data_IF_801488327180
#
_entry.id   IF_801488327180
#
_cell.length_a   1.000
_cell.length_b   1.000
_cell.length_c   1.000
_cell.angle_alpha   90.00
_cell.angle_beta   90.00
_cell.angle_gamma   90.00
#
_symmetry.space_group_name_H-M   'P 1'
#
loop_
_entity.id
_entity.type
_entity.pdbx_description
1 polymer ?
#
# COMPACT_ATOMS: atom_id res chain seq x y z
N UNK A 1 30.87 -21.01 -18.89
CA UNK A 1 30.23 -22.17 -19.88
C UNK A 1 30.03 -21.98 -21.47
N UNK A 2 30.80 -22.79 -22.16
CA UNK A 2 30.95 -22.77 -24.01
C UNK A 2 29.47 -23.26 -24.62
N UNK A 3 28.78 -23.48 -24.05
CA UNK A 3 27.35 -24.22 -24.28
C UNK A 3 26.63 -23.13 -23.98
N UNK A 4 25.87 -22.51 -25.12
CA UNK A 4 25.01 -21.81 -25.12
C UNK A 4 23.62 -22.63 -25.29
N UNK A 5 22.61 -22.55 -24.21
CA UNK A 5 21.43 -23.97 -24.85
C UNK A 5 20.96 -23.09 -26.13
N UNK A 6 19.88 -24.15 -26.81
CA UNK A 6 19.58 -23.59 -27.86
C UNK A 6 17.98 -23.00 -27.13
N UNK A 7 17.90 -21.59 -28.11
CA UNK A 7 16.77 -20.78 -27.13
C UNK A 7 15.94 -20.73 -28.28
N UNK A 8 14.53 -20.04 -28.20
CA UNK A 8 13.68 -19.46 -29.29
C UNK A 8 14.09 -18.03 -29.96
N UNK A 9 14.59 -17.11 -29.31
CA UNK A 9 15.08 -16.04 -28.87
C UNK A 9 16.48 -15.56 -28.12
N UNK A 10 17.20 -14.99 -28.45
CA UNK A 10 18.83 -14.42 -27.84
C UNK A 10 18.81 -13.05 -27.80
N UNK A 11 18.74 -12.23 -26.67
CA UNK A 11 18.94 -11.26 -26.62
C UNK A 11 20.25 -11.05 -26.30
N UNK A 12 21.00 -9.77 -27.28
CA UNK A 12 22.69 -10.15 -26.37
C UNK A 12 22.62 -8.67 -25.50
N UNK A 13 23.25 -9.08 -24.76
CA UNK A 13 22.94 -8.10 -23.14
C UNK A 13 24.78 -7.64 -23.38
N UNK A 14 25.68 -7.03 -24.27
CA UNK A 14 27.21 -6.74 -24.30
C UNK A 14 27.61 -5.51 -23.54
N UNK A 15 28.14 -6.02 -22.64
CA UNK A 15 28.50 -4.74 -21.66
C UNK A 15 27.55 -4.16 -20.76
N UNK A 16 26.18 -4.90 -20.32
CA UNK A 16 25.17 -4.25 -19.82
C UNK A 16 25.13 -5.09 -18.51
N UNK A 17 24.44 -4.81 -17.26
CA UNK A 17 23.99 -5.82 -16.31
C UNK A 17 22.89 -6.31 -16.59
N UNK A 18 22.19 -7.54 -16.64
CA UNK A 18 21.42 -8.33 -16.36
C UNK A 18 20.88 -8.34 -14.79
N UNK A 19 19.45 -7.71 -14.41
CA UNK A 19 19.10 -8.23 -13.34
C UNK A 19 17.39 -8.28 -12.99
N UNK A 20 17.04 -8.93 -12.29
CA UNK A 20 15.62 -8.82 -11.81
C UNK A 20 14.72 -7.33 -11.80
N UNK A 21 13.72 -7.49 -12.47
CA UNK A 21 12.97 -5.84 -12.14
C UNK A 21 12.83 -5.60 -10.50
N UNK A 22 12.98 -4.47 -10.46
CA UNK A 22 12.96 -3.78 -9.40
C UNK A 22 11.29 -3.77 -8.86
N UNK A 23 11.51 -3.86 -7.70
CA UNK A 23 10.30 -3.74 -6.81
C UNK A 23 10.26 -2.31 -6.27
N UNK A 24 9.10 -1.54 -6.27
CA UNK A 24 8.83 -0.53 -5.48
C UNK A 24 7.79 -0.51 -4.94
N UNK A 25 7.95 -0.47 -3.17
CA UNK A 25 7.50 -0.33 -2.23
C UNK A 25 6.53 0.64 -1.68
N UNK A 26 6.57 1.77 -2.00
CA UNK A 26 6.60 2.80 -2.03
C UNK A 26 5.85 3.90 -2.92
N UNK A 27 4.65 3.60 -3.37
CA UNK A 27 3.97 4.41 -4.72
C UNK A 27 2.37 4.67 -4.00
N UNK A 28 2.00 5.73 -4.87
CA UNK A 28 0.69 5.94 -4.97
C UNK A 28 -0.10 6.00 -6.34
N UNK A 29 -0.95 4.85 -6.13
CA UNK A 29 -1.51 3.86 -7.48
C UNK A 29 -2.27 5.12 -8.26
N UNK A 30 -2.38 4.98 -9.55
CA UNK A 30 -3.23 5.38 -10.65
C UNK A 30 -4.74 5.29 -9.82
N UNK A 31 -5.45 6.62 -10.94
CA UNK A 31 -7.06 6.52 -10.18
C UNK A 31 -7.62 5.66 -11.15
N UNK A 32 -9.05 5.31 -10.47
CA UNK A 32 -9.37 4.82 -10.83
C UNK A 32 -10.35 5.87 -11.67
N UNK A 33 -10.61 5.42 -13.34
CA UNK A 33 -11.58 6.70 -14.00
C UNK A 33 -13.27 6.19 -13.90
N UNK A 34 -14.39 7.27 -14.73
CA UNK A 34 -15.45 7.16 -14.58
C UNK A 34 -15.82 5.63 -15.87
N UNK A 35 -14.87 5.01 -16.45
CA UNK A 35 -15.56 4.14 -17.13
C UNK A 35 -14.99 2.93 -15.94
N UNK A 36 -14.79 2.82 -15.02
CA UNK A 36 -14.65 1.82 -13.57
C UNK A 36 -13.08 0.98 -14.68
N UNK A 37 -12.03 1.63 -15.04
CA UNK A 37 -10.60 1.27 -15.60
C UNK A 37 -9.68 2.05 -14.66
N UNK A 38 -8.64 1.85 -14.70
CA UNK A 38 -7.36 2.65 -14.09
C UNK A 38 -7.00 3.39 -15.17
N UNK A 39 -6.38 4.26 -14.74
CA UNK A 39 -5.47 5.52 -15.99
C UNK A 39 -4.82 5.01 -16.57
N UNK A 40 -4.49 4.62 -17.36
CA UNK A 40 -3.51 3.94 -18.22
C UNK A 40 -2.69 5.08 -19.50
N UNK A 41 -2.79 5.97 -19.60
CA UNK A 41 -2.00 7.28 -20.65
C UNK A 41 -0.48 7.07 -20.48
N UNK A 42 0.16 6.81 -21.65
CA UNK A 42 0.71 5.57 -22.60
C UNK A 42 2.39 6.63 -21.76
N UNK A 43 1.99 8.30 -21.29
CA UNK A 43 3.42 9.05 -21.03
C UNK A 43 2.98 8.97 -19.71
N UNK A 44 1.97 9.45 -19.31
CA UNK A 44 1.21 9.83 -17.90
C UNK A 44 1.46 9.25 -16.59
N UNK A 45 0.89 7.75 -17.40
CA UNK A 45 0.27 6.59 -16.27
C UNK A 45 1.85 6.49 -15.24
N UNK A 46 1.21 6.49 -13.62
CA UNK A 46 2.82 5.92 -13.07
C UNK A 46 3.29 4.67 -13.37
N UNK A 47 2.43 3.54 -13.64
CA UNK A 47 2.33 2.29 -13.72
C UNK A 47 3.24 2.13 -14.80
N UNK A 48 2.87 3.10 -16.19
CA UNK A 48 3.71 3.14 -17.63
C UNK A 48 5.02 3.49 -17.13
N UNK A 49 5.17 4.69 -16.68
CA UNK A 49 6.36 5.28 -16.41
C UNK A 49 7.66 4.45 -15.41
N UNK A 50 6.82 3.58 -14.21
CA UNK A 50 7.47 2.41 -13.06
C UNK A 50 8.51 1.53 -14.48
N UNK A 51 7.59 0.90 -15.28
CA UNK A 51 7.88 0.07 -16.46
C UNK A 51 9.04 0.36 -17.03
N UNK A 52 9.42 1.70 -17.59
CA UNK A 52 10.41 2.09 -18.10
C UNK A 52 11.44 2.67 -17.19
N UNK A 53 11.41 2.55 -16.44
CA UNK A 53 12.57 2.60 -15.54
C UNK A 53 12.77 1.32 -14.68
N UNK A 54 12.43 0.61 -15.03
CA UNK A 54 12.89 -1.32 -14.83
C UNK A 54 11.94 -2.11 -13.35
N UNK A 55 10.76 -0.90 -13.13
CA UNK A 55 10.12 -1.40 -11.63
C UNK A 55 9.29 -2.31 -12.57
N UNK A 56 9.26 -3.81 -11.91
CA UNK A 56 8.35 -4.47 -12.47
C UNK A 56 7.02 -5.17 -11.66
N UNK A 57 7.37 -4.43 -10.27
CA UNK A 57 6.05 -4.88 -8.76
C UNK A 57 6.17 -3.92 -8.16
N UNK A 58 5.18 -2.92 -7.74
CA UNK A 58 4.59 -1.95 -6.93
C UNK A 58 3.71 -2.10 -5.92
N UNK A 59 4.02 -1.55 -5.12
CA UNK A 59 3.40 -1.60 -4.05
C UNK A 59 2.51 0.22 -3.53
N UNK A 60 1.01 -0.41 -4.11
CA UNK A 60 0.49 1.29 -3.82
C UNK A 60 -0.52 1.02 -2.39
N UNK A 61 -1.39 1.97 -2.13
CA UNK A 61 -1.64 2.46 -1.03
C UNK A 61 -1.27 2.88 0.33
N UNK A 62 -0.11 3.79 -0.13
CA UNK A 62 0.87 4.13 0.75
C UNK A 62 0.56 5.43 1.73
N UNK A 63 1.00 5.85 2.43
CA UNK A 63 0.62 6.98 3.73
C UNK A 63 -0.95 6.70 3.86
N UNK A 64 -1.51 5.92 4.19
CA UNK A 64 -3.07 5.87 4.42
C UNK A 64 -3.81 6.06 3.20
N UNK A 65 -3.66 6.31 1.98
CA UNK A 65 -4.16 7.16 0.73
C UNK A 65 -4.91 5.63 -0.23
N UNK A 66 -5.60 5.60 -0.56
CA UNK A 66 -6.21 4.86 -1.71
C UNK A 66 -7.35 5.75 -2.29
N UNK A 67 -7.64 5.71 -3.61
CA UNK A 67 -8.36 6.62 -4.76
C UNK A 67 -9.68 5.75 -4.91
N UNK A 68 -9.69 3.79 -4.55
CA UNK A 68 -11.28 3.78 -4.25
C UNK A 68 -10.97 2.35 -2.97
N UNK A 69 -11.87 1.77 -2.90
CA UNK A 69 -11.23 0.44 -1.81
C UNK A 69 -10.21 -0.18 -2.45
N UNK A 70 -9.01 -0.28 -2.08
CA UNK A 70 -7.85 -1.39 -2.00
C UNK A 70 -8.18 -2.51 -3.06
N UNK A 71 -9.49 -3.23 -2.19
CA UNK A 71 -9.35 -4.67 -2.66
C UNK A 71 -10.11 -4.71 -4.15
N UNK A 72 -10.83 -3.52 -3.85
CA UNK A 72 -11.67 -3.17 -5.83
C UNK A 72 -10.72 -3.38 -6.74
N UNK A 73 -9.87 -2.20 -6.58
CA UNK A 73 -8.42 -1.89 -7.04
C UNK A 73 -7.99 -3.28 -7.82
N UNK A 74 -7.42 -4.46 -6.78
CA UNK A 74 -6.98 -5.36 -7.42
C UNK A 74 -8.10 -5.96 -8.24
N UNK A 75 -9.15 -6.16 -7.81
CA UNK A 75 -10.23 -7.02 -8.88
C UNK A 75 -9.99 -6.24 -10.10
N UNK A 76 -9.96 -4.69 -10.37
CA UNK A 76 -10.13 -4.26 -11.96
C UNK A 76 -8.01 -4.51 -12.06
N UNK A 77 -7.41 -4.65 -11.62
CA UNK A 77 -6.23 -5.17 -11.96
C UNK A 77 -6.14 -6.59 -12.21
N UNK A 78 -6.93 -7.54 -11.83
CA UNK A 78 -6.90 -9.07 -12.14
C UNK A 78 -7.75 -8.61 -13.34
N UNK A 79 -8.98 -8.42 -13.70
CA UNK A 79 -9.66 -8.31 -14.84
C UNK A 79 -9.09 -7.61 -16.30
N UNK A 80 -8.42 -6.36 -15.75
CA UNK A 80 -8.28 -5.34 -17.08
C UNK A 80 -6.36 -5.92 -17.57
N UNK A 81 -5.26 -6.23 -16.33
CA UNK A 81 -4.17 -6.13 -16.38
C UNK A 81 -3.79 -4.82 -16.10
N UNK A 82 -2.13 -4.49 -15.76
CA UNK A 82 -1.12 -3.45 -15.81
C UNK A 82 0.14 -3.58 -16.35
N UNK A 83 0.84 -2.80 -16.68
CA UNK A 83 2.29 -2.57 -17.14
C UNK A 83 3.17 -3.59 -16.09
N UNK A 84 2.66 -3.53 -14.87
CA UNK A 84 3.80 -3.94 -13.83
C UNK A 84 2.65 -4.66 -12.88
N UNK A 85 3.35 -5.92 -12.23
CA UNK A 85 2.76 -6.37 -11.32
C UNK A 85 2.43 -5.42 -9.79
N UNK A 86 1.06 -5.54 -9.32
CA UNK A 86 0.82 -4.81 -8.12
C UNK A 86 0.40 -5.15 -7.19
N UNK A 87 0.58 -4.76 -6.03
CA UNK A 87 0.33 -5.11 -4.64
C UNK A 87 -0.74 -3.91 -3.87
N UNK A 88 -1.47 -3.89 -3.39
CA UNK A 88 -1.83 -3.37 -2.39
C UNK A 88 -2.15 -2.60 -0.64
N UNK A 89 -1.84 -2.09 0.12
CA UNK A 89 -1.84 -1.50 1.04
C UNK A 89 -3.34 -1.12 1.41
N UNK A 90 -4.22 -1.28 2.42
CA UNK A 90 -5.43 -0.67 3.01
C UNK A 90 -4.73 0.57 3.35
N UNK A 91 -5.04 1.56 3.22
CA UNK A 91 -5.06 2.86 3.32
C UNK A 91 -5.99 3.32 4.24
N UNK A 92 -5.01 3.06 5.35
CA UNK A 92 -6.03 3.78 6.98
C UNK A 92 -7.44 5.03 6.51
N UNK A 93 -6.83 6.14 6.10
CA UNK A 93 -7.60 7.17 5.33
C UNK A 93 -9.11 7.12 4.39
N UNK A 94 -8.95 6.26 3.54
CA UNK A 94 -10.22 6.10 3.21
C UNK A 94 -10.99 5.52 3.98
N UNK A 95 -10.23 3.75 4.87
CA UNK A 95 -11.60 3.61 5.48
C UNK A 95 -12.20 4.59 7.04
N UNK A 96 -11.25 5.26 7.40
CA UNK A 96 -11.90 6.52 8.12
C UNK A 96 -12.86 7.34 7.80
N UNK A 97 -12.64 7.99 6.34
CA UNK A 97 -13.62 8.88 5.47
C UNK A 97 -14.75 7.96 5.77
N UNK A 98 -14.44 6.51 5.04
CA UNK A 98 -16.31 5.64 4.61
C UNK A 98 -16.98 5.39 6.54
N UNK A 99 -15.74 5.36 7.24
CA UNK A 99 -16.80 5.49 8.86
C UNK A 99 -16.87 6.68 9.23
N UNK A 100 -17.36 7.81 8.17
CA UNK A 100 -17.64 8.80 8.62
C UNK A 100 -17.07 9.93 9.53
N UNK A 101 -15.51 9.48 9.64
CA UNK A 101 -14.21 10.15 10.94
C UNK A 101 -13.74 11.72 9.80
N UNK A 102 -14.38 12.49 9.26
CA UNK A 102 -13.88 13.18 8.27
C UNK A 102 -12.97 14.66 9.23
N UNK A 103 -13.01 14.76 10.67
CA UNK A 103 -11.86 15.73 11.46
C UNK A 103 -10.84 14.58 11.76
N UNK A 104 -9.59 15.63 11.39
CA UNK A 104 -7.96 14.65 11.25
C UNK A 104 -7.54 15.31 12.04
N UNK A 105 -8.16 16.11 12.88
CA UNK A 105 -7.66 16.29 14.53
C UNK A 105 -8.16 15.84 15.59
N UNK A 106 -9.22 14.54 15.74
CA UNK A 106 -10.14 14.22 16.78
C UNK A 106 -10.13 12.75 16.44
N UNK A 107 -9.89 12.18 17.51
CA UNK A 107 -9.61 10.46 17.39
C UNK A 107 -10.81 10.08 16.40
N UNK A 108 -10.99 8.82 16.04
CA UNK A 108 -12.50 8.24 15.77
C UNK A 108 -12.84 7.35 17.23
N UNK A 109 -14.66 7.02 16.85
CA UNK A 109 -15.21 7.08 17.93
C UNK A 109 -15.04 5.47 18.15
N UNK A 110 -15.75 4.86 19.11
CA UNK A 110 -15.86 3.32 19.33
C UNK A 110 -16.29 2.48 17.64
N UNK A 111 -16.97 2.74 17.57
CA UNK A 111 -18.08 2.92 16.18
C UNK A 111 -17.34 2.66 15.25
N UNK A 112 -16.64 3.56 14.99
CA UNK A 112 -15.71 4.08 13.85
C UNK A 112 -14.52 3.27 13.44
N UNK A 113 -13.92 3.08 14.71
CA UNK A 113 -12.90 1.96 14.66
C UNK A 113 -13.23 0.77 14.17
N UNK A 114 -14.40 0.22 14.91
CA UNK A 114 -15.14 -1.08 14.52
C UNK A 114 -15.22 -1.24 13.22
N UNK A 115 -15.66 -0.19 12.50
CA UNK A 115 -16.38 -0.05 11.58
C UNK A 115 -14.85 -0.35 10.16
N UNK A 116 -13.93 0.64 10.68
CA UNK A 116 -12.54 0.38 10.44
C UNK A 116 -12.21 -0.80 10.02
N UNK A 117 -11.89 -1.38 11.60
CA UNK A 117 -11.54 -2.73 11.51
C UNK A 117 -11.83 -4.15 10.62
N UNK A 118 -13.59 -3.73 10.31
CA UNK A 118 -14.10 -4.48 9.72
C UNK A 118 -13.89 -4.65 8.13
N UNK A 119 -14.04 -3.49 7.49
CA UNK A 119 -13.56 -3.59 6.46
C UNK A 119 -12.71 -3.57 5.71
N UNK A 120 -11.29 -3.12 6.42
CA UNK A 120 -10.04 -3.88 6.74
C UNK A 120 -9.52 -4.76 6.69
N UNK A 121 -10.13 -6.03 7.60
CA UNK A 121 -10.38 -7.02 7.57
C UNK A 121 -10.86 -7.69 6.41
N UNK A 122 -11.68 -7.24 5.82
CA UNK A 122 -12.46 -7.98 4.47
C UNK A 122 -11.42 -7.47 3.14
N UNK A 123 -10.78 -6.18 3.28
CA UNK A 123 -10.29 -6.27 2.19
C UNK A 123 -8.48 -6.98 2.46
N UNK A 124 -8.30 -7.41 3.56
CA UNK A 124 -7.30 -8.50 3.83
C UNK A 124 -7.44 -9.49 3.47
N UNK A 125 -8.82 -9.94 3.78
CA UNK A 125 -9.18 -11.31 2.79
C UNK A 125 -9.03 -11.41 1.39
N UNK A 126 -9.45 -10.20 1.37
CA UNK A 126 -9.33 -10.07 -0.36
C UNK A 126 -7.76 -9.77 -1.28
N UNK A 127 -6.78 -10.09 0.03
CA UNK A 127 -5.28 -9.66 -1.07
C UNK A 127 -4.77 -8.61 -0.65
N UNK A 128 -5.29 -7.97 -0.14
CA UNK A 128 -3.87 -6.40 0.30
C UNK A 128 -2.64 -7.07 1.67
N UNK A 129 -2.28 -6.45 1.27
CA UNK A 129 -0.86 -7.11 2.28
C UNK A 129 -0.79 -6.72 3.26
N UNK A 130 -1.23 -5.71 3.79
CA UNK A 130 -1.38 -5.03 5.11
C UNK A 130 -2.06 -3.40 5.35
N UNK A 131 -1.74 -2.94 6.28
CA UNK A 131 -2.86 -1.69 6.48
C UNK A 131 -1.84 -0.54 6.31
N UNK A 132 -1.52 0.28 5.63
CA UNK A 132 -0.52 1.81 5.74
C UNK A 132 -1.81 2.93 6.69
N UNK A 133 -0.79 3.46 7.38
CA UNK A 133 -1.13 4.79 7.95
C UNK A 133 -0.84 6.21 7.23
N UNK A 134 -1.35 7.29 7.69
CA UNK A 134 -0.83 8.60 7.20
C UNK A 134 -0.83 9.54 8.34
N UNK A 135 0.04 8.77 9.44
CA UNK A 135 -0.61 9.73 10.76
C UNK A 135 0.46 10.75 10.66
N UNK A 136 1.33 11.31 9.81
CA UNK A 136 1.77 12.98 9.40
C UNK A 136 0.20 13.52 9.19
N UNK A 137 -0.09 13.06 8.58
CA UNK A 137 -1.76 14.11 7.70
C UNK A 137 -3.05 13.18 8.50
N UNK A 138 -3.32 13.08 9.44
CA UNK A 138 -4.68 12.80 10.18
C UNK A 138 -3.83 13.08 12.02
N UNK A 139 -3.59 14.21 12.46
CA UNK A 139 -2.42 13.72 13.78
C UNK A 139 -3.23 13.40 14.95
N UNK A 140 -4.65 13.38 14.65
CA UNK A 140 -5.66 12.83 15.50
C UNK A 140 -6.07 11.92 15.77
N UNK A 141 -4.81 10.67 15.07
CA UNK A 141 -4.91 9.51 15.29
C UNK A 141 -4.09 8.99 16.38
N UNK A 142 -5.00 8.43 17.49
CA UNK A 142 -3.99 8.15 18.76
C UNK A 142 -3.78 6.62 18.54
N UNK A 143 -3.31 5.64 20.17
CA UNK A 143 -2.55 4.97 20.17
C UNK A 143 -3.78 3.66 19.69
N UNK A 144 -5.04 4.08 20.52
CA UNK A 144 -6.33 3.01 20.49
C UNK A 144 -6.73 2.89 18.76
N UNK A 145 -7.13 4.27 18.40
CA UNK A 145 -7.19 4.02 16.79
C UNK A 145 -6.12 3.06 15.60
N UNK A 146 -4.89 3.18 16.11
CA UNK A 146 -3.65 2.67 15.60
C UNK A 146 -4.10 1.06 15.77
N UNK A 147 -4.14 0.51 17.31
CA UNK A 147 -4.15 -0.81 17.48
C UNK A 147 -5.43 -1.22 17.32
N UNK A 148 -6.76 -0.67 17.33
CA UNK A 148 -7.68 -1.25 17.01
C UNK A 148 -8.07 -1.41 15.69
N UNK A 149 -7.34 -0.45 14.28
CA UNK A 149 -7.19 -0.53 13.20
C UNK A 149 -6.13 -1.94 12.51
N UNK A 150 -5.36 -1.73 13.01
CA UNK A 150 -3.89 -2.77 12.55
C UNK A 150 -4.33 -4.06 13.21
N UNK A 151 -5.23 -4.05 14.12
CA UNK A 151 -5.70 -5.68 14.91
C UNK A 151 -6.24 -6.89 13.91
N UNK A 152 -6.82 -6.43 12.54
CA UNK A 152 -6.89 -7.43 11.40
C UNK A 152 -5.60 -7.88 11.25
N UNK A 153 -4.52 -7.12 11.23
CA UNK A 153 -3.82 -7.57 10.83
C UNK A 153 -2.66 -8.41 11.24
N UNK A 154 -3.03 -8.46 12.47
CA UNK A 154 -2.57 -9.98 13.22
C UNK A 154 -2.93 -11.30 12.98
N UNK A 155 -4.30 -11.10 12.63
CA UNK A 155 -5.62 -12.07 12.72
C UNK A 155 -4.73 -13.08 10.92
N UNK A 156 -4.15 -12.06 10.57
CA UNK A 156 -4.44 -12.81 8.90
C UNK A 156 -2.67 -12.50 8.56
N UNK A 157 -1.88 -12.27 9.73
CA UNK A 157 -0.23 -12.57 8.82
C UNK A 157 0.59 -11.58 8.46
N UNK A 158 -0.49 -10.06 8.48
CA UNK A 158 -0.06 -8.96 7.71
C UNK A 158 0.96 -8.08 8.44
N UNK A 159 1.05 -6.80 8.05
CA UNK A 159 2.35 -5.68 7.96
C UNK A 159 1.41 -4.55 8.28
N UNK A 160 1.79 -3.55 8.93
CA UNK A 160 1.45 -2.44 8.67
C UNK A 160 2.86 -1.26 8.06
N UNK A 161 2.37 -0.46 7.77
CA UNK A 161 3.36 0.52 7.05
C UNK A 161 2.85 1.92 7.45
N UNK A 162 3.39 3.09 7.45
CA UNK A 162 3.05 4.57 8.10
C UNK A 162 4.13 5.49 7.50
N UNK A 163 3.38 6.66 7.11
CA UNK A 163 4.07 8.09 7.01
C UNK A 163 4.47 8.51 8.87
N UNK A 164 5.25 8.22 9.23
CA UNK A 164 4.96 8.51 10.65
C UNK A 164 4.39 9.81 11.39
N UNK A 165 4.22 10.35 12.44
CA UNK A 165 3.79 11.30 13.22
C UNK A 165 4.47 12.69 12.84
N UNK A 166 5.91 12.25 12.70
CA UNK A 166 7.17 13.21 12.41
C UNK A 166 8.31 12.94 11.88
N UNK A 167 8.77 13.72 11.20
CA UNK A 167 9.81 13.27 10.42
C UNK A 167 10.94 14.57 10.45
N UNK A 168 10.87 14.88 11.57
CA UNK A 168 11.64 16.04 11.36
C UNK A 168 12.28 15.71 13.67
N UNK A 169 12.13 17.26 14.16
CA UNK A 169 12.41 17.07 15.53
C UNK A 169 12.28 15.54 16.32
N UNK A 170 11.13 15.58 15.96
CA UNK A 170 10.15 14.23 17.07
C UNK A 170 10.40 12.68 16.39
N UNK A 171 11.26 12.61 15.03
CA UNK A 171 11.20 11.74 14.47
C UNK A 171 11.88 9.97 15.26
N UNK A 172 12.20 10.08 15.91
CA UNK A 172 12.57 8.66 17.29
C UNK A 172 11.18 8.59 17.63
N UNK A 173 10.68 9.68 18.50
CA UNK A 173 9.38 9.43 19.41
C UNK A 173 8.31 8.55 18.13
N UNK A 174 7.88 9.46 17.22
CA UNK A 174 6.98 9.12 16.02
C UNK A 174 7.95 7.32 15.65
N UNK A 175 8.59 6.92 15.62
CA UNK A 175 9.28 5.58 15.07
C UNK A 175 8.74 4.77 16.14
N UNK A 176 9.18 5.39 17.52
CA UNK A 176 8.68 4.58 18.85
C UNK A 176 7.34 4.18 18.86
N UNK A 177 6.16 4.86 18.53
CA UNK A 177 5.02 5.10 18.34
C UNK A 177 4.32 3.48 16.99
N UNK A 178 5.04 3.75 16.42
CA UNK A 178 4.72 2.56 15.22
C UNK A 178 5.51 1.53 15.61
N UNK A 179 6.08 1.57 16.28
CA UNK A 179 6.93 0.25 17.22
C UNK A 179 6.52 -0.64 17.64
N UNK A 180 5.89 -0.01 18.69
CA UNK A 180 5.05 -0.10 19.86
C UNK A 180 3.67 -0.60 19.22
N UNK A 181 3.40 -0.28 18.34
CA UNK A 181 1.79 -0.48 17.96
C UNK A 181 1.74 -2.00 16.74
N UNK A 182 3.26 -2.11 16.60
CA UNK A 182 3.80 -3.75 16.22
C UNK A 182 4.27 -4.34 16.93
N UNK A 183 4.51 -4.26 18.42
CA UNK A 183 5.05 -5.24 19.22
C UNK A 183 3.95 -5.31 19.88
N UNK A 184 2.94 -4.23 20.14
CA UNK A 184 1.29 -4.96 21.06
C UNK A 184 0.76 -5.51 20.29
N UNK A 185 0.47 -5.46 19.07
CA UNK A 185 0.40 -6.59 17.82
C UNK A 185 0.86 -7.82 17.59
N UNK A 186 2.23 -8.18 17.44
CA UNK A 186 3.10 -8.86 17.26
C UNK A 186 2.73 -8.96 15.95
N UNK A 187 2.70 -7.68 15.18
CA UNK A 187 3.04 -7.44 13.55
C UNK A 187 4.11 -6.89 12.79
N UNK A 188 4.58 -7.34 12.07
CA UNK A 188 5.69 -6.59 11.20
C UNK A 188 5.11 -4.93 11.14
N UNK A 189 6.48 -4.00 11.11
CA UNK A 189 6.23 -2.92 10.29
C UNK A 189 6.97 -2.22 10.21
#
# INVERSE_FOLDING_TARGET
TSDVPAADQVIDAQGKIVCPGFLDIHMHEDPVESDGKIYSDDEKAIFNCMLRMGVTTAVGGNCGENCCNPADYLDIVDRDGLAVNVAMLAGHQWFREHAGTVDKYGPATESQKACMAREIGDALDRGCLGVSFGIRYIPGIDMDELTAVAAPCQKAGKMIAAHIRSDAEEVFDAGCELMETGKLLHIPV
#
